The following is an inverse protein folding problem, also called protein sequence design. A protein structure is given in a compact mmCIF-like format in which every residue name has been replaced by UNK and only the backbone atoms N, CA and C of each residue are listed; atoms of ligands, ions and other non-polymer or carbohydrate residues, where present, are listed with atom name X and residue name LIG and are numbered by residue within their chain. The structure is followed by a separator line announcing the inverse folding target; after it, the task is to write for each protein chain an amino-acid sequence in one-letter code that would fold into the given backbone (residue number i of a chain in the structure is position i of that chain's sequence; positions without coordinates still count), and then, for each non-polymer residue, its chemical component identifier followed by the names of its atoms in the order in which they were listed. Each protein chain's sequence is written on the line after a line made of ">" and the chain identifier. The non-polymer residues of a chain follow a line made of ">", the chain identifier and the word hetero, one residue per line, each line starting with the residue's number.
data_IF_827346867356
#
_entry.id   IF_827346867356
#
_cell.length_a   1.000
_cell.length_b   1.000
_cell.length_c   1.000
_cell.angle_alpha   90.00
_cell.angle_beta   90.00
_cell.angle_gamma   90.00
#
_symmetry.space_group_name_H-M   'P 1'
#
loop_
_entity.id
_entity.type
_entity.pdbx_description
1 polymer ?
#
# COMPACT_ATOMS: atom_id res chain seq x y z
N UNK A 1 17.60 20.82 11.64
CA UNK A 1 17.82 19.71 11.08
C UNK A 1 17.74 18.32 11.87
N UNK A 2 17.06 18.48 13.06
CA UNK A 2 16.95 17.14 13.56
C UNK A 2 15.03 16.75 13.81
N UNK A 3 14.56 16.94 12.66
CA UNK A 3 12.90 16.41 12.11
C UNK A 3 12.80 15.22 12.36
N UNK A 4 12.03 14.73 13.27
CA UNK A 4 11.34 13.31 13.19
C UNK A 4 10.81 12.83 11.90
N UNK A 5 11.28 11.85 11.00
CA UNK A 5 11.02 11.42 9.89
C UNK A 5 9.25 10.56 9.99
N UNK A 6 8.57 11.26 8.99
CA UNK A 6 7.28 10.69 9.00
C UNK A 6 7.34 9.66 7.49
N UNK A 7 5.84 8.99 7.47
CA UNK A 7 5.32 8.36 6.86
C UNK A 7 5.00 9.30 5.68
N UNK A 8 5.00 8.97 4.07
CA UNK A 8 4.83 9.80 2.92
C UNK A 8 3.61 10.15 2.86
N UNK A 9 2.77 9.07 3.64
CA UNK A 9 1.21 9.04 3.37
C UNK A 9 0.54 10.33 4.01
N UNK A 10 1.19 10.34 5.40
CA UNK A 10 0.88 11.58 6.65
C UNK A 10 1.83 12.39 6.09
N UNK A 11 2.77 12.94 5.82
CA UNK A 11 3.50 14.27 5.34
C UNK A 11 2.85 15.29 4.17
N UNK A 12 1.94 14.58 3.42
CA UNK A 12 1.22 14.95 2.02
C UNK A 12 0.07 15.41 2.22
N UNK A 13 -0.82 15.41 3.33
CA UNK A 13 -1.84 15.96 3.00
C UNK A 13 -2.20 16.76 4.53
N UNK A 14 -3.76 17.50 4.48
CA UNK A 14 -3.95 17.94 5.47
C UNK A 14 -3.94 17.07 6.76
N UNK A 15 -4.02 17.85 7.99
CA UNK A 15 -4.50 17.24 9.55
C UNK A 15 -5.28 16.36 9.43
N UNK A 16 -6.35 16.67 8.71
CA UNK A 16 -8.13 16.49 9.06
C UNK A 16 -8.14 14.82 7.92
N UNK A 17 -7.75 14.94 6.97
CA UNK A 17 -7.54 13.35 6.08
C UNK A 17 -6.61 13.72 5.39
N UNK A 18 -5.68 12.22 6.12
CA UNK A 18 -4.19 11.73 5.31
C UNK A 18 -4.22 11.13 4.10
N UNK A 19 -3.90 11.13 3.07
CA UNK A 19 -3.42 10.64 2.01
C UNK A 19 -4.06 8.87 1.93
N UNK A 20 -3.43 8.27 3.03
CA UNK A 20 -3.35 7.06 3.46
C UNK A 20 -5.13 6.66 3.18
N UNK A 21 -5.95 7.63 3.99
CA UNK A 21 -7.42 7.69 4.73
C UNK A 21 -8.31 7.52 3.27
N UNK A 22 -7.74 8.55 2.42
CA UNK A 22 -8.59 8.78 1.18
C UNK A 22 -7.94 7.77 -0.05
N UNK A 23 -6.89 7.10 -0.14
CA UNK A 23 -7.00 5.80 -1.09
C UNK A 23 -7.46 4.69 -0.63
N UNK A 24 -7.47 4.21 0.77
CA UNK A 24 -8.84 3.06 1.13
C UNK A 24 -10.29 3.76 1.34
N UNK A 25 -10.62 4.47 1.39
CA UNK A 25 -11.83 4.72 0.83
C UNK A 25 -12.31 4.54 -0.67
N UNK A 26 -11.24 4.96 -1.35
CA UNK A 26 -11.17 4.67 -2.98
C UNK A 26 -11.36 3.22 -3.47
N UNK A 27 -10.64 2.44 -2.59
CA UNK A 27 -10.20 1.00 -2.51
C UNK A 27 -11.45 0.83 -2.43
N UNK A 28 -11.56 0.56 -0.96
CA UNK A 28 -13.11 -0.10 -0.65
C UNK A 28 -14.39 0.13 -1.22
N UNK A 29 -14.37 1.16 -2.60
CA UNK A 29 -15.49 1.48 -3.11
C UNK A 29 -15.41 0.92 -4.53
N UNK A 30 -13.71 0.36 -4.70
CA UNK A 30 -13.36 0.00 -6.41
C UNK A 30 -13.59 -1.66 -6.25
N UNK A 31 -13.08 -2.05 -4.95
CA UNK A 31 -12.61 -3.46 -4.87
C UNK A 31 -13.31 -4.24 -3.46
N UNK A 32 -14.15 -4.76 -4.20
CA UNK A 32 -14.87 -6.13 -3.20
C UNK A 32 -13.98 -6.66 -2.61
N UNK A 33 -14.47 -6.92 -1.04
CA UNK A 33 -13.49 -8.28 -0.26
C UNK A 33 -13.54 -9.35 -0.98
N UNK A 34 -14.33 -10.18 -1.44
CA UNK A 34 -14.49 -10.99 -2.69
C UNK A 34 -13.73 -11.12 -3.64
N UNK A 35 -13.04 -9.82 -4.00
CA UNK A 35 -11.99 -10.09 -4.89
C UNK A 35 -10.88 -10.18 -4.12
N UNK A 36 -10.53 -10.14 -3.59
CA UNK A 36 -8.90 -10.42 -2.72
C UNK A 36 -9.16 -11.69 -2.57
N UNK A 37 -9.95 -12.80 -2.33
CA UNK A 37 -9.79 -14.37 -2.34
C UNK A 37 -9.77 -14.49 -3.77
N UNK A 38 -10.43 -14.32 -4.72
CA UNK A 38 -10.46 -14.57 -6.08
C UNK A 38 -8.82 -13.89 -6.46
N UNK A 39 -8.10 -13.10 -6.16
CA UNK A 39 -6.96 -12.39 -6.80
C UNK A 39 -6.26 -13.65 -6.28
N UNK A 40 -6.13 -14.27 -5.36
CA UNK A 40 -5.34 -15.52 -4.91
C UNK A 40 -5.48 -16.63 -5.86
N UNK A 41 -6.44 -16.87 -6.46
CA UNK A 41 -6.27 -17.76 -7.65
C UNK A 41 -6.02 -17.33 -9.31
N UNK A 42 -6.62 -15.73 -9.44
CA UNK A 42 -5.91 -14.99 -10.38
C UNK A 42 -4.65 -14.89 -10.31
N UNK A 43 -4.31 -14.22 -10.25
CA UNK A 43 -2.76 -13.88 -9.72
C UNK A 43 -2.05 -14.75 -9.58
N UNK A 44 -0.62 -15.35 -10.17
CA UNK A 44 0.44 -16.80 -10.17
C UNK A 44 1.28 -15.10 -9.60
N UNK A 45 1.84 -14.31 -10.16
CA UNK A 45 3.27 -14.14 -9.92
C UNK A 45 2.82 -12.50 -9.13
N UNK A 46 3.16 -12.48 -7.93
CA UNK A 46 3.15 -11.12 -7.12
C UNK A 46 1.63 -11.35 -6.83
N UNK A 47 1.32 -12.03 -5.83
CA UNK A 47 -0.35 -12.39 -5.47
C UNK A 47 -0.48 -11.03 -4.15
N UNK A 48 -1.52 -10.08 -4.88
CA UNK A 48 -1.58 -8.87 -4.07
C UNK A 48 -1.78 -9.15 -2.40
N UNK A 49 -0.91 -8.71 -1.65
CA UNK A 49 -1.81 -9.30 -0.27
C UNK A 49 -3.13 -8.34 0.44
N UNK A 50 -3.03 -7.41 -0.06
CA UNK A 50 -4.06 -5.70 0.30
C UNK A 50 -4.84 -5.53 -0.88
N UNK A 51 -6.16 -5.54 -0.46
CA UNK A 51 -6.98 -4.39 -1.09
C UNK A 51 -6.49 -3.34 -2.23
N UNK A 52 -5.99 -2.56 -1.34
CA UNK A 52 -5.04 -1.69 -2.01
C UNK A 52 -3.72 -1.79 -3.11
N UNK A 53 -2.95 -3.06 -3.13
CA UNK A 53 -2.27 -3.54 -3.78
C UNK A 53 -2.96 -4.03 -5.14
N UNK A 54 -3.98 -4.55 -4.77
CA UNK A 54 -5.27 -5.36 -6.11
C UNK A 54 -5.44 -4.18 -6.80
N UNK A 55 -6.03 -3.43 -6.00
CA UNK A 55 -6.61 -2.24 -7.03
C UNK A 55 -5.43 -1.67 -7.81
N UNK A 56 -4.40 -1.60 -6.74
CA UNK A 56 -2.60 -0.72 -7.90
C UNK A 56 -2.35 -1.81 -9.42
N UNK A 57 -2.77 -3.43 -8.35
CA UNK A 57 -2.31 -4.64 -9.58
C UNK A 57 -3.20 -4.15 -10.88
N UNK A 58 -4.54 -4.18 -10.86
CA UNK A 58 -5.51 -4.19 -11.50
C UNK A 58 -5.53 -2.91 -12.95
N UNK A 59 -5.21 -1.71 -11.98
CA UNK A 59 -4.47 -0.66 -12.72
C UNK A 59 -3.46 -1.08 -13.71
N UNK A 60 -2.25 -1.33 -13.24
CA UNK A 60 -1.37 -2.12 -13.81
C UNK A 60 -1.59 -2.85 -15.02
N UNK A 61 -2.49 -3.94 -14.83
CA UNK A 61 -2.24 -4.67 -15.28
C UNK A 61 -3.65 -4.08 -16.73
N UNK A 62 -4.30 -3.40 -16.35
CA UNK A 62 -5.07 -2.30 -17.60
C UNK A 62 -4.42 -1.74 -18.36
N UNK A 63 -3.08 -1.03 -17.96
CA UNK A 63 -2.47 0.11 -18.60
C UNK A 63 -1.19 -0.99 -19.47
N UNK A 64 -0.42 -2.21 -18.80
CA UNK A 64 0.28 -2.69 -19.07
C UNK A 64 0.41 -4.58 -19.04
N UNK A 65 -0.76 -5.17 -20.07
CA UNK A 65 -1.27 -6.63 -20.29
C UNK A 65 -0.02 -7.30 -20.19
N UNK A 66 0.01 -8.50 -19.43
CA UNK A 66 0.85 -9.77 -19.15
C UNK A 66 2.57 -9.07 -18.78
N UNK A 67 2.97 -7.55 -18.73
CA UNK A 67 4.42 -7.05 -18.41
C UNK A 67 4.68 -7.29 -17.06
N UNK A 68 3.66 -7.67 -16.23
CA UNK A 68 4.15 -7.84 -14.61
C UNK A 68 5.45 -8.29 -14.23
N UNK A 69 5.40 -9.89 -14.73
CA UNK A 69 6.52 -10.29 -14.38
C UNK A 69 8.12 -10.13 -15.09
N UNK A 70 7.83 -8.95 -15.90
CA UNK A 70 9.55 -8.70 -16.79
C UNK A 70 9.28 -6.94 -15.55
N UNK A 71 8.44 -5.86 -15.52
CA UNK A 71 8.96 -5.00 -15.07
C UNK A 71 8.71 -4.85 -13.83
N UNK A 72 7.93 -5.51 -12.65
CA UNK A 72 7.75 -6.19 -11.51
C UNK A 72 8.34 -7.64 -10.90
N UNK A 73 9.62 -7.77 -11.24
CA UNK A 73 9.71 -8.97 -10.55
C UNK A 73 9.69 -9.56 -9.27
N UNK A 74 10.05 -8.62 -8.38
CA UNK A 74 9.54 -8.81 -6.87
C UNK A 74 9.20 -7.20 -6.01
N UNK A 75 8.33 -7.37 -4.80
CA UNK A 75 7.68 -6.15 -4.09
C UNK A 75 9.54 -5.77 -3.28
N UNK A 76 9.84 -4.37 -3.60
CA UNK A 76 10.89 -3.95 -3.16
C UNK A 76 10.45 -3.81 -1.44
N UNK A 77 10.88 -4.36 -0.50
CA UNK A 77 10.56 -3.93 0.90
C UNK A 77 11.43 -3.77 1.90
N UNK A 78 11.54 -3.26 2.28
CA UNK A 78 12.51 -3.18 3.63
C UNK A 78 12.79 -4.24 4.37
N UNK A 79 14.10 -5.33 4.15
CA UNK A 79 14.42 -6.59 4.96
C UNK A 79 14.39 -6.32 6.31
N UNK A 80 14.04 -5.18 7.27
CA UNK A 80 13.99 -5.21 8.33
C UNK A 80 12.62 -5.22 9.13
N UNK A 81 11.53 -5.29 8.01
CA UNK A 81 10.28 -4.61 8.64
C UNK A 81 9.68 -5.88 8.23
N UNK A 82 8.55 -6.07 8.65
CA UNK A 82 7.51 -7.44 8.29
C UNK A 82 5.70 -6.80 8.11
N UNK A 83 6.27 -5.50 7.80
CA UNK A 83 4.97 -4.85 6.95
C UNK A 83 5.00 -5.04 5.36
N UNK A 84 3.59 -5.45 5.08
CA UNK A 84 3.28 -5.52 3.78
C UNK A 84 2.57 -4.73 2.97
N UNK A 85 2.33 -3.45 4.39
CA UNK A 85 1.39 -2.53 3.32
C UNK A 85 2.40 -1.61 2.17
N UNK A 86 1.22 -1.29 1.34
CA UNK A 86 2.33 0.08 0.54
C UNK A 86 2.41 1.09 0.66
N UNK A 87 1.99 1.89 1.83
CA UNK A 87 2.56 2.96 2.16
C UNK A 87 3.26 3.64 3.12
N UNK A 88 3.64 2.11 3.64
CA UNK A 88 5.02 2.31 5.00
C UNK A 88 4.69 2.91 6.25
N UNK A 89 3.21 3.37 5.98
CA UNK A 89 2.52 3.65 7.45
C UNK A 89 2.76 3.05 8.47
N UNK A 90 2.54 2.05 8.91
CA UNK A 90 2.80 0.73 9.69
C UNK A 90 3.99 0.41 10.16
N UNK A 91 5.11 1.34 9.80
CA UNK A 91 6.27 0.76 9.97
C UNK A 91 6.62 1.82 11.30
N UNK A 92 7.33 0.76 12.23
CA UNK A 92 7.39 1.30 13.98
C UNK A 92 8.34 2.81 13.92
N UNK A 93 9.22 2.72 13.35
CA UNK A 93 10.46 3.84 13.09
C UNK A 93 9.65 5.07 12.88
N UNK A 94 8.34 5.25 12.28
CA UNK A 94 7.54 6.18 12.08
C UNK A 94 6.67 6.76 13.18
N UNK A 95 6.35 6.09 14.18
CA UNK A 95 5.23 6.10 14.98
C UNK A 95 6.36 6.87 16.25
N UNK A 96 5.31 8.51 15.85
CA UNK A 96 5.99 9.36 16.82
C UNK A 96 5.86 9.10 17.83
N UNK A 97 6.23 8.94 19.11
CA UNK A 97 6.06 9.14 20.91
C UNK A 97 4.90 9.60 21.18
N UNK A 98 3.86 8.94 20.95
CA UNK A 98 2.89 10.03 21.21
C UNK A 98 2.75 10.32 23.22
N UNK A 99 3.35 11.09 22.98
CA UNK A 99 3.44 11.92 24.94
C UNK A 99 2.44 12.50 24.18
N UNK A 100 0.95 12.05 25.25
CA UNK A 100 -0.21 13.54 25.32
C UNK A 100 0.13 14.36 26.20
N UNK A 101 0.70 15.78 25.41
CA UNK A 101 0.39 16.86 26.05
C UNK A 101 -1.05 17.70 26.24
#
# INVERSE_FOLDING_TARGET
>A
LWRHKEAFSDGVTSIRKSLFQMIQEIVECRVPDEALEQAKQKYAHLVPPTKEALYYRQVFDSEFPKQAKFLTPYYWMPKWCDVKDPSARFLNSYAANTELQ
#
